data_IF_396663499535
#
_entry.id   IF_396663499535
#
_cell.length_a   1.000
_cell.length_b   1.000
_cell.length_c   1.000
_cell.angle_alpha   90.00
_cell.angle_beta   90.00
_cell.angle_gamma   90.00
#
_symmetry.space_group_name_H-M   'P 1'
#
loop_
_entity.id
_entity.type
_entity.pdbx_description
1 polymer ?
#
# COMPACT_ATOMS: atom_id res chain seq x y z
N UNK A 1 19.36 -17.80 6.48
CA UNK A 1 18.96 -17.16 7.83
C UNK A 1 17.55 -16.44 8.20
N UNK A 2 16.82 -17.12 9.31
CA UNK A 2 15.78 -16.60 9.68
C UNK A 2 15.50 -15.08 10.30
N UNK A 3 15.21 -14.28 9.34
CA UNK A 3 15.02 -12.98 9.90
C UNK A 3 13.96 -12.93 10.75
N UNK A 4 14.88 -12.48 12.00
CA UNK A 4 14.24 -11.95 13.45
C UNK A 4 14.01 -10.40 13.31
N UNK A 5 13.31 -9.95 12.63
CA UNK A 5 11.94 -9.01 13.41
C UNK A 5 11.31 -8.93 11.96
N UNK A 6 10.50 -9.31 11.58
CA UNK A 6 9.09 -8.95 10.71
C UNK A 6 8.69 -8.22 11.92
N UNK A 7 8.02 -7.15 10.87
CA UNK A 7 6.98 -5.89 11.46
C UNK A 7 5.93 -6.54 11.97
N UNK A 8 5.04 -5.77 12.49
CA UNK A 8 3.36 -6.61 13.59
C UNK A 8 2.53 -6.43 12.44
N UNK A 9 2.29 -7.67 11.21
CA UNK A 9 1.73 -7.55 9.86
C UNK A 9 0.29 -8.69 10.18
N UNK A 10 -0.58 -7.70 10.39
CA UNK A 10 -1.94 -8.52 10.33
C UNK A 10 -2.53 -9.33 9.25
N UNK A 11 -3.22 -10.18 9.02
CA UNK A 11 -3.50 -11.23 7.91
C UNK A 11 -4.87 -11.01 8.00
N UNK A 12 -5.98 -11.18 6.90
CA UNK A 12 -7.07 -11.32 6.57
C UNK A 12 -7.12 -12.27 5.44
N UNK A 13 -7.87 -13.21 5.45
CA UNK A 13 -8.71 -14.09 3.81
C UNK A 13 -10.09 -13.71 4.06
N UNK A 14 -10.42 -13.18 3.48
CA UNK A 14 -11.59 -12.65 3.33
C UNK A 14 -12.90 -14.17 2.90
N UNK A 15 -11.90 -14.20 1.52
CA UNK A 15 -12.28 -15.69 0.75
C UNK A 15 -11.39 -16.76 0.19
N UNK A 16 -11.77 -17.82 0.19
CA UNK A 16 -10.23 -18.86 -0.02
C UNK A 16 -9.72 -17.96 -1.40
N UNK A 17 -8.54 -17.88 -1.07
CA UNK A 17 -7.06 -17.82 -2.11
C UNK A 17 -6.83 -16.31 -2.20
N UNK A 18 -8.13 -15.47 -1.44
CA UNK A 18 -7.41 -14.25 -1.01
C UNK A 18 -6.64 -13.76 0.00
N UNK A 19 -5.40 -13.20 -0.01
CA UNK A 19 -4.61 -12.67 1.12
C UNK A 19 -4.46 -11.16 0.82
N UNK A 20 -4.64 -10.72 2.21
CA UNK A 20 -4.82 -9.78 2.52
C UNK A 20 -3.88 -8.98 3.82
N UNK A 21 -2.47 -8.47 3.88
CA UNK A 21 -1.87 -7.82 4.78
C UNK A 21 -2.03 -6.56 5.23
N UNK A 22 -1.81 -6.20 6.45
CA UNK A 22 -1.91 -4.93 6.61
C UNK A 22 -1.20 -4.59 7.75
N UNK A 23 -0.72 -3.44 8.32
CA UNK A 23 0.19 -3.09 9.33
C UNK A 23 0.83 -1.53 9.66
N UNK A 24 0.68 -1.18 10.84
CA UNK A 24 0.70 0.09 10.66
C UNK A 24 2.24 1.09 10.16
N UNK A 25 2.62 2.02 9.38
CA UNK A 25 3.32 2.49 8.97
C UNK A 25 4.62 2.45 9.94
N UNK A 26 4.71 3.37 11.76
CA UNK A 26 5.40 3.00 12.33
C UNK A 26 5.77 1.83 13.10
N UNK A 27 5.47 0.69 12.70
CA UNK A 27 5.77 -0.56 12.94
C UNK A 27 6.59 -1.09 11.65
N UNK A 28 6.34 -0.81 10.83
CA UNK A 28 6.91 -0.90 9.52
C UNK A 28 8.36 0.01 9.27
N UNK A 29 8.53 1.28 9.55
CA UNK A 29 9.45 1.46 9.44
C UNK A 29 10.96 1.31 10.34
N UNK A 30 10.36 1.01 11.54
CA UNK A 30 11.49 0.59 12.20
C UNK A 30 12.40 -0.87 11.99
N UNK A 31 11.80 -1.60 11.16
CA UNK A 31 12.17 -2.47 10.13
C UNK A 31 12.95 -2.14 9.07
N UNK A 32 12.69 -1.25 8.23
CA UNK A 32 13.03 -0.59 7.24
C UNK A 32 14.06 0.52 7.02
N UNK A 33 14.21 1.30 7.75
CA UNK A 33 14.85 2.52 7.79
C UNK A 33 15.58 2.27 9.28
N UNK A 34 17.21 2.77 8.79
CA UNK A 34 18.07 2.70 10.19
C UNK A 34 18.08 3.92 11.11
N UNK A 35 17.28 4.76 10.53
CA UNK A 35 17.24 5.82 11.54
C UNK A 35 16.11 6.29 12.03
N UNK A 36 16.01 6.15 13.74
CA UNK A 36 15.24 6.72 14.67
C UNK A 36 14.33 7.82 14.82
N UNK A 37 14.55 8.80 13.70
CA UNK A 37 13.69 9.93 13.93
C UNK A 37 12.75 10.12 13.21
N UNK A 38 11.72 9.30 12.51
CA UNK A 38 11.14 9.11 11.63
C UNK A 38 9.52 8.36 12.67
N UNK A 39 9.60 8.64 13.89
CA UNK A 39 8.06 9.05 14.13
C UNK A 39 7.30 9.58 14.72
N UNK A 40 7.37 10.85 14.39
CA UNK A 40 6.59 12.40 14.19
C UNK A 40 6.27 12.90 12.75
N UNK A 41 4.75 12.11 11.85
CA UNK A 41 4.75 12.54 11.10
C UNK A 41 3.60 13.86 10.49
N UNK A 42 5.05 14.86 11.62
CA UNK A 42 4.49 16.21 11.00
C UNK A 42 4.89 16.35 9.36
N UNK A 43 4.59 17.71 8.99
CA UNK A 43 4.70 17.67 7.46
C UNK A 43 6.22 18.18 7.34
N UNK A 44 7.05 16.90 7.13
CA UNK A 44 8.53 17.52 6.57
C UNK A 44 9.24 17.02 5.36
N UNK A 45 10.19 18.41 5.22
CA UNK A 45 10.64 18.19 3.92
C UNK A 45 11.14 16.65 3.31
N UNK A 46 10.98 16.97 2.09
CA UNK A 46 11.50 15.47 1.84
C UNK A 46 13.18 14.83 2.30
N UNK A 47 13.37 13.47 1.87
CA UNK A 47 14.79 13.35 2.81
C UNK A 47 15.37 12.78 0.92
N UNK A 48 16.16 12.75 1.10
CA UNK A 48 17.38 11.91 -0.06
C UNK A 48 17.72 10.40 0.58
N UNK A 49 17.03 9.59 0.43
CA UNK A 49 17.69 8.26 1.11
C UNK A 49 18.42 7.28 0.05
N UNK A 50 19.28 6.70 0.33
CA UNK A 50 20.51 5.64 -0.09
C UNK A 50 20.34 4.42 0.46
N UNK A 51 21.17 3.29 -0.08
CA UNK A 51 20.73 1.69 0.08
C UNK A 51 21.09 1.74 1.58
N UNK A 52 22.09 2.42 1.69
CA UNK A 52 22.90 2.27 3.63
C UNK A 52 21.67 2.97 4.55
N UNK A 53 20.72 3.90 4.11
CA UNK A 53 19.92 4.01 4.95
C UNK A 53 18.53 3.01 5.37
N UNK A 54 18.87 2.00 4.80
CA UNK A 54 17.65 1.05 4.35
C UNK A 54 18.83 -0.10 5.45
N UNK A 55 17.87 -0.72 6.48
CA UNK A 55 18.08 -1.81 7.45
C UNK A 55 18.74 -3.51 6.44
N UNK A 56 18.19 -3.45 5.64
CA UNK A 56 18.44 -4.43 4.23
C UNK A 56 17.55 -3.86 3.01
N UNK A 57 18.23 -4.87 1.99
CA UNK A 57 18.02 -4.08 0.96
C UNK A 57 16.76 -4.71 0.38
N UNK A 58 16.17 -3.64 0.28
CA UNK A 58 14.59 -3.80 0.12
C UNK A 58 13.98 -2.75 -1.11
N UNK A 59 14.75 -1.86 -1.75
CA UNK A 59 14.34 -0.88 -2.61
C UNK A 59 15.93 -1.38 -3.93
N UNK A 60 15.38 -1.46 -4.69
CA UNK A 60 16.07 -1.40 -6.39
C UNK A 60 16.84 0.12 -6.33
N UNK A 61 17.50 0.46 -7.03
CA UNK A 61 18.03 1.58 -7.61
C UNK A 61 16.98 2.45 -8.43
N UNK A 62 16.12 1.75 -9.08
CA UNK A 62 15.05 2.63 -9.75
C UNK A 62 14.21 3.67 -8.67
N UNK A 63 13.61 2.06 -7.53
CA UNK A 63 12.56 2.69 -6.75
C UNK A 63 13.33 3.58 -5.89
N UNK A 64 14.51 3.50 -5.19
CA UNK A 64 15.36 4.47 -4.67
C UNK A 64 15.36 6.35 -5.52
N UNK A 65 15.22 6.31 -6.49
CA UNK A 65 14.83 7.08 -7.74
C UNK A 65 13.54 7.65 -7.30
N UNK A 66 13.07 6.31 -7.59
CA UNK A 66 11.27 7.06 -7.78
C UNK A 66 11.18 7.73 -6.03
N UNK A 67 11.52 6.98 -4.91
CA UNK A 67 11.30 7.37 -3.77
C UNK A 67 11.85 9.09 -3.59
N UNK A 68 12.66 9.54 -3.82
CA UNK A 68 13.47 10.69 -4.18
C UNK A 68 12.74 11.72 -4.86
N UNK A 69 12.42 11.23 -5.75
CA UNK A 69 11.38 12.18 -6.82
C UNK A 69 10.18 13.02 -5.51
N UNK A 70 9.90 12.28 -4.26
CA UNK A 70 9.18 12.74 -3.36
C UNK A 70 8.66 14.14 -3.05
N UNK A 71 8.12 15.33 -2.96
CA UNK A 71 8.24 16.08 -2.66
C UNK A 71 8.11 16.22 -1.24
N UNK A 72 7.27 14.78 -0.17
CA UNK A 72 6.72 15.12 0.70
C UNK A 72 7.43 13.92 1.93
N UNK A 73 7.82 14.27 2.55
CA UNK A 73 8.43 12.70 3.36
C UNK A 73 7.41 11.63 4.24
N UNK A 74 6.08 12.47 4.16
CA UNK A 74 4.65 11.63 4.52
C UNK A 74 5.13 10.38 3.37
N UNK A 75 5.14 10.76 1.95
CA UNK A 75 4.95 9.95 0.90
C UNK A 75 5.47 9.30 0.74
N UNK A 76 6.96 9.60 0.72
CA UNK A 76 8.28 8.78 0.74
C UNK A 76 7.95 7.29 1.51
N UNK A 77 8.03 8.05 2.84
CA UNK A 77 7.62 6.84 4.10
C UNK A 77 6.22 5.94 3.28
N UNK A 78 5.32 6.58 3.38
CA UNK A 78 4.12 5.77 3.14
C UNK A 78 4.25 4.91 1.58
N UNK A 79 5.56 5.25 0.85
CA UNK A 79 5.51 4.46 0.01
C UNK A 79 6.30 2.96 -0.11
N UNK A 80 7.46 3.79 0.73
CA UNK A 80 8.43 2.89 1.13
C UNK A 80 7.67 1.79 1.81
N UNK A 81 6.86 1.73 3.15
CA UNK A 81 6.64 0.79 3.74
C UNK A 81 5.39 0.12 3.16
N UNK A 82 4.63 0.59 2.07
CA UNK A 82 4.14 -0.32 1.37
C UNK A 82 4.34 -1.26 0.19
N UNK A 83 5.59 -0.81 -0.45
CA UNK A 83 6.37 -1.40 -1.44
C UNK A 83 6.90 -2.70 -0.23
N UNK A 84 7.39 -2.47 0.75
CA UNK A 84 8.17 -3.27 2.23
C UNK A 84 6.95 -4.22 1.94
N UNK A 85 5.82 -4.10 3.11
CA UNK A 85 5.08 -5.24 2.64
C UNK A 85 4.28 -5.91 1.72
N UNK A 86 4.15 -5.02 0.50
CA UNK A 86 4.14 -5.97 -0.41
C UNK A 86 5.26 -6.77 -1.31
N UNK A 87 6.49 -6.75 -0.68
CA UNK A 87 7.59 -7.52 -1.77
C UNK A 87 7.96 -8.12 -0.35
N UNK A 88 7.52 -8.40 0.93
CA UNK A 88 7.69 -9.62 1.71
C UNK A 88 6.45 -10.48 1.56
N UNK A 89 4.95 -10.12 1.36
CA UNK A 89 4.34 -10.69 0.77
C UNK A 89 4.59 -11.57 -0.80
N UNK A 90 5.06 -10.90 -1.42
CA UNK A 90 5.36 -11.25 -2.70
C UNK A 90 6.58 -13.20 -2.55
N UNK A 91 7.76 -12.64 -1.56
CA UNK A 91 8.69 -13.25 -1.40
C UNK A 91 7.85 -14.68 -0.54
N UNK A 92 6.51 -14.42 0.35
CA UNK A 92 6.42 -14.88 1.31
C UNK A 92 5.32 -16.30 0.20
N UNK A 93 4.72 -15.67 -1.30
CA UNK A 93 3.99 -16.54 -1.41
C UNK A 93 4.30 -17.17 -2.87
N UNK A 94 4.99 -16.39 -3.15
CA UNK A 94 5.21 -16.22 -4.91
C UNK A 94 6.93 -16.53 -5.01
N UNK A 95 7.63 -15.47 -4.32
CA UNK A 95 8.94 -15.25 -5.19
C UNK A 95 10.26 -15.67 -4.01
N UNK A 96 10.19 -17.43 -3.22
CA UNK A 96 10.82 -17.52 -2.10
C UNK A 96 12.52 -17.12 -2.17
N UNK A 97 13.17 -17.43 -3.59
CA UNK A 97 14.49 -17.14 -3.55
C UNK A 97 14.49 -16.06 -4.17
N UNK A 98 13.61 -14.91 -4.25
CA UNK A 98 14.47 -13.58 -4.86
C UNK A 98 14.21 -12.82 -3.82
N UNK A 99 15.62 -11.92 -3.86
CA UNK A 99 15.57 -10.71 -2.75
C UNK A 99 14.98 -9.51 -2.92
N UNK A 100 14.41 -9.10 -2.08
CA UNK A 100 13.44 -8.02 -1.65
C UNK A 100 13.50 -7.14 -2.61
N UNK A 101 14.87 -6.57 -2.81
CA UNK A 101 15.43 -5.49 -4.02
C UNK A 101 15.59 -6.11 -5.37
N UNK A 102 15.38 -7.49 -5.61
CA UNK A 102 15.29 -8.13 -6.86
C UNK A 102 13.75 -8.07 -7.25
N UNK A 103 13.11 -7.99 -6.38
CA UNK A 103 11.28 -8.12 -6.44
C UNK A 103 10.62 -6.51 -6.71
N UNK A 104 10.40 -6.13 -8.20
CA UNK A 104 10.31 -5.19 -9.01
C UNK A 104 8.70 -5.01 -9.00
N UNK A 105 8.23 -4.10 -9.35
CA UNK A 105 7.13 -3.79 -9.68
C UNK A 105 7.06 -2.51 -10.84
N UNK A 106 6.11 -3.56 -12.11
CA UNK A 106 5.79 -2.19 -12.89
C UNK A 106 4.48 -1.84 -13.17
N UNK A 107 3.66 -0.57 -13.60
CA UNK A 107 2.60 -0.04 -13.69
C UNK A 107 1.67 -0.12 -15.25
N UNK A 108 0.46 -0.53 -14.83
CA UNK A 108 0.11 -0.10 -16.10
C UNK A 108 -0.58 1.45 -16.40
N UNK A 109 -0.79 1.22 -17.69
CA UNK A 109 -1.39 3.10 -18.04
C UNK A 109 -2.02 3.93 -16.74
N UNK A 110 -3.05 2.84 -16.71
CA UNK A 110 -3.75 3.48 -15.34
C UNK A 110 -3.30 3.63 -13.72
N UNK A 111 -2.20 3.08 -13.88
CA UNK A 111 -1.56 3.08 -12.78
C UNK A 111 -1.58 2.12 -11.38
N UNK A 112 -2.29 0.88 -12.11
CA UNK A 112 -2.04 -0.46 -11.40
C UNK A 112 -0.91 -1.28 -11.22
N UNK A 113 -0.41 -1.10 -10.11
CA UNK A 113 0.86 -2.33 -10.36
C UNK A 113 1.00 -3.82 -10.21
N UNK A 114 2.25 -4.22 -11.52
CA UNK A 114 2.24 -5.57 -11.54
C UNK A 114 3.51 -5.78 -11.67
N UNK A 115 3.56 -7.03 -11.11
CA UNK A 115 5.16 -8.00 -10.85
C UNK A 115 5.70 -8.16 -11.94
N UNK A 116 7.02 -7.09 -12.00
CA UNK A 116 7.66 -6.95 -13.33
C UNK A 116 7.84 -8.51 -13.87
N UNK A 117 8.01 -9.79 -13.26
CA UNK A 117 9.28 -10.75 -13.53
C UNK A 117 7.88 -11.58 -13.83
N UNK A 118 6.66 -11.62 -13.23
CA UNK A 118 5.69 -12.42 -13.07
C UNK A 118 4.00 -11.41 -13.09
N UNK A 119 3.64 -10.72 -14.54
CA UNK A 119 2.93 -10.35 -13.81
C UNK A 119 1.51 -10.54 -13.91
N UNK A 120 1.68 -12.59 -14.10
CA UNK A 120 -0.11 -13.01 -13.68
C UNK A 120 0.02 -13.21 -12.66
N UNK A 121 0.69 -12.80 -11.60
CA UNK A 121 0.33 -12.34 -9.77
C UNK A 121 -0.07 -11.72 -9.66
N UNK A 122 -1.73 -11.49 -9.14
CA UNK A 122 -2.36 -10.34 -9.02
C UNK A 122 -2.06 -9.60 -7.69
N UNK A 123 -1.86 -8.28 -7.54
CA UNK A 123 -1.42 -8.01 -6.67
C UNK A 123 -2.11 -6.76 -6.67
N UNK A 124 -2.79 -5.89 -4.96
CA UNK A 124 -2.82 -4.74 -4.68
C UNK A 124 -2.61 -3.74 -3.80
N UNK A 125 -1.85 -2.67 -3.59
CA UNK A 125 -1.93 -2.05 -2.14
C UNK A 125 -2.83 -0.87 -2.25
N UNK A 126 -3.20 -0.42 -0.88
CA UNK A 126 -3.28 0.83 -0.78
C UNK A 126 -2.99 1.47 0.68
N UNK A 127 -2.87 2.69 1.00
CA UNK A 127 -2.42 3.22 2.47
C UNK A 127 -3.49 4.33 3.06
N UNK A 128 -3.90 4.53 3.90
CA UNK A 128 -4.62 5.68 4.85
C UNK A 128 -4.28 5.68 5.97
N UNK A 129 -3.89 7.16 6.59
CA UNK A 129 -3.60 7.42 7.74
C UNK A 129 -2.35 6.68 7.88
N UNK A 130 -2.24 6.30 8.86
CA UNK A 130 -0.93 5.19 9.95
C UNK A 130 -1.01 3.99 9.16
N UNK A 131 -1.21 3.12 8.73
CA UNK A 131 -1.74 2.39 7.66
C UNK A 131 -1.20 2.00 6.47
N UNK A 132 -0.68 0.85 5.71
CA UNK A 132 -0.81 0.47 4.76
C UNK A 132 -1.55 -0.97 4.95
N UNK A 133 -1.71 -1.36 3.29
CA UNK A 133 -2.74 -3.12 3.28
C UNK A 133 -2.37 -3.09 1.52
N UNK A 134 -1.86 -4.27 1.63
CA UNK A 134 -1.47 -4.99 0.26
C UNK A 134 -2.44 -6.42 0.16
N UNK A 135 -2.83 -6.92 -0.87
CA UNK A 135 -3.52 -8.09 -1.16
C UNK A 135 -2.89 -8.70 -2.26
N UNK A 136 -2.91 -10.16 -2.41
CA UNK A 136 -2.80 -10.88 -3.21
C UNK A 136 -4.09 -12.05 -3.64
N UNK A 137 -3.98 -12.77 -4.59
CA UNK A 137 -4.56 -14.02 -5.16
C UNK A 137 -3.61 -15.09 -5.10
N UNK A 138 -3.36 -16.05 -3.99
CA UNK A 138 -2.35 -17.32 -4.63
C UNK A 138 -2.73 -18.21 -4.72
N UNK A 139 -4.13 -18.43 -5.21
CA UNK A 139 -4.51 -19.89 -6.42
C UNK A 139 -5.23 -19.47 -7.53
N UNK A 140 -5.27 -17.96 -8.04
CA UNK A 140 -5.77 -17.50 -9.51
C UNK A 140 -5.03 -16.36 -9.55
N UNK A 141 -5.31 -16.12 -11.35
CA UNK A 141 -4.59 -14.93 -11.79
C UNK A 141 -5.41 -14.10 -12.14
N UNK A 142 -6.49 -14.13 -11.43
CA UNK A 142 -7.84 -12.71 -11.12
C UNK A 142 -7.07 -11.20 -10.74
N UNK A 143 -7.59 -10.32 -11.47
CA UNK A 143 -7.10 -8.96 -10.68
C UNK A 143 -7.88 -8.93 -9.40
N UNK A 144 -7.11 -8.45 -8.53
CA UNK A 144 -7.73 -7.61 -7.38
C UNK A 144 -7.61 -6.33 -7.03
N UNK A 145 -8.41 -5.35 -6.35
CA UNK A 145 -8.30 -4.26 -5.85
C UNK A 145 -8.53 -3.91 -4.59
N UNK A 146 -7.42 -3.61 -3.66
CA UNK A 146 -7.76 -2.94 -2.71
C UNK A 146 -7.54 -1.64 -2.41
N UNK A 147 -8.55 -1.35 -1.40
CA UNK A 147 -8.69 0.38 -0.57
C UNK A 147 -8.40 -0.33 0.72
N UNK A 148 -8.27 0.94 1.58
CA UNK A 148 -8.08 1.19 2.80
C UNK A 148 -8.41 2.96 2.75
N UNK A 149 -9.55 3.44 4.12
CA UNK A 149 -9.53 4.64 4.25
C UNK A 149 -9.63 4.79 5.69
N UNK A 150 -8.69 6.00 6.38
CA UNK A 150 -9.24 6.58 7.53
C UNK A 150 -10.87 6.89 7.96
N UNK A 151 -11.90 6.66 8.54
CA UNK A 151 -12.71 7.27 8.90
C UNK A 151 -12.50 8.61 9.62
N UNK A 152 -13.07 9.78 9.02
CA UNK A 152 -12.11 11.02 8.98
C UNK A 152 -13.95 11.45 9.60
N UNK A 153 -13.65 12.92 10.01
CA UNK A 153 -14.46 13.71 9.95
C UNK A 153 -15.24 13.70 8.48
N UNK A 154 -17.17 13.88 8.95
CA UNK A 154 -18.06 14.28 7.08
C UNK A 154 -17.37 15.03 6.21
N UNK A 155 -17.14 14.10 5.09
CA UNK A 155 -16.81 15.04 4.21
C UNK A 155 -17.62 16.48 3.38
N UNK A 156 -17.24 17.18 3.14
CA UNK A 156 -18.16 18.51 2.30
C UNK A 156 -18.50 17.77 0.90
N UNK A 157 -19.61 19.04 0.97
CA UNK A 157 -21.03 18.60 -0.70
C UNK A 157 -19.87 18.72 -1.79
N UNK A 158 -18.96 18.88 -1.73
CA UNK A 158 -18.13 18.85 -2.82
C UNK A 158 -17.51 17.84 -3.07
N UNK A 159 -16.99 17.23 -2.42
CA UNK A 159 -16.28 16.07 -1.75
C UNK A 159 -17.39 14.98 -2.57
N UNK A 160 -18.75 14.52 -2.14
CA UNK A 160 -20.10 13.95 -2.19
C UNK A 160 -20.21 14.00 -3.76
N UNK A 161 -20.02 15.41 -4.19
CA UNK A 161 -20.46 15.52 -5.41
C UNK A 161 -19.51 15.11 -6.70
N UNK A 162 -18.48 14.88 -6.21
CA UNK A 162 -17.39 14.19 -7.29
C UNK A 162 -17.19 12.74 -6.85
N UNK A 163 -17.59 12.30 -5.63
CA UNK A 163 -17.25 10.77 -5.78
C UNK A 163 -18.46 10.10 -5.66
N UNK A 164 -19.95 10.70 -5.72
CA UNK A 164 -20.62 10.09 -6.16
C UNK A 164 -21.62 10.35 -6.56
N UNK A 165 -22.27 9.65 -7.92
CA UNK A 165 -23.19 9.73 -8.43
C UNK A 165 -24.66 10.43 -8.15
N UNK A 166 -25.72 10.95 -8.58
CA UNK A 166 -26.91 11.71 -8.18
C UNK A 166 -27.73 10.63 -7.50
N UNK A 167 -27.39 9.30 -8.38
CA UNK A 167 -28.36 7.93 -7.57
C UNK A 167 -27.90 7.29 -6.47
N UNK A 168 -26.20 7.29 -6.34
CA UNK A 168 -25.92 6.85 -5.16
C UNK A 168 -26.00 7.90 -3.93
N UNK A 169 -26.13 9.28 -3.79
CA UNK A 169 -26.31 10.57 -3.13
C UNK A 169 -27.68 10.07 -2.26
N UNK A 170 -28.58 9.66 -3.35
CA UNK A 170 -30.09 9.37 -2.74
C UNK A 170 -30.70 8.06 -1.93
N UNK A 171 -29.64 7.32 -1.72
CA UNK A 171 -29.44 6.23 -0.83
C UNK A 171 -28.29 6.20 -0.22
N UNK A 172 -27.16 6.92 0.06
CA UNK A 172 -26.16 6.85 0.98
C UNK A 172 -26.75 7.36 1.97
N UNK A 173 -26.49 6.94 3.19
CA UNK A 173 -26.53 7.12 4.74
C UNK A 173 -25.41 8.74 4.61
N UNK A 174 -26.29 9.88 5.03
CA UNK A 174 -25.31 11.47 5.11
C UNK A 174 -24.49 11.07 6.52
N UNK A 175 -23.42 10.03 6.85
CA UNK A 175 -22.68 10.26 8.09
C UNK A 175 -21.24 9.52 7.59
N UNK A 176 -20.77 10.05 8.52
CA UNK A 176 -19.05 9.30 7.69
C UNK A 176 -18.60 8.00 7.37
N UNK A 177 -18.70 7.49 8.47
CA UNK A 177 -18.92 5.88 8.15
C UNK A 177 -19.47 5.40 6.88
N UNK A 178 -20.57 5.44 6.64
CA UNK A 178 -21.43 5.19 5.16
C UNK A 178 -20.40 6.21 3.92
N UNK A 179 -20.39 7.09 4.15
CA UNK A 179 -19.72 7.70 3.15
C UNK A 179 -18.11 7.49 2.84
N UNK A 180 -17.20 6.68 3.53
CA UNK A 180 -16.15 6.52 3.86
C UNK A 180 -16.14 5.19 3.16
N UNK A 181 -17.16 4.02 3.54
CA UNK A 181 -17.64 2.86 3.15
C UNK A 181 -17.64 2.75 1.79
N UNK A 182 -18.46 3.31 1.14
CA UNK A 182 -18.73 3.29 0.04
C UNK A 182 -17.83 3.87 -1.04
N UNK A 183 -17.00 5.16 -0.68
CA UNK A 183 -16.06 5.26 -1.28
C UNK A 183 -14.92 4.12 -1.67
N UNK A 184 -14.51 3.66 -0.12
CA UNK A 184 -13.32 2.33 -0.29
C UNK A 184 -13.79 1.34 -1.62
N UNK A 185 -15.17 1.33 -1.56
CA UNK A 185 -15.82 -0.24 -2.43
C UNK A 185 -15.71 0.40 -3.74
N UNK A 186 -15.45 2.07 -4.16
CA UNK A 186 -15.50 2.49 -5.38
C UNK A 186 -13.63 2.06 -6.05
N UNK A 187 -13.06 2.66 -5.12
CA UNK A 187 -11.95 2.96 -5.33
C UNK A 187 -10.51 1.32 -5.20
N UNK A 188 -11.77 0.60 -4.74
CA UNK A 188 -11.20 -0.82 -4.42
C UNK A 188 -11.63 -1.96 -5.88
N UNK A 189 -12.80 -1.01 -6.37
CA UNK A 189 -13.15 -1.62 -8.06
C UNK A 189 -12.53 -1.04 -9.05
N UNK A 190 -12.45 0.35 -9.16
CA UNK A 190 -11.26 1.15 -9.44
C UNK A 190 -9.81 0.52 -10.11
N UNK A 191 -9.23 -0.04 -9.11
CA UNK A 191 -7.81 -0.57 -8.66
C UNK A 191 -8.10 -2.03 -9.21
N UNK A 192 -9.52 -2.79 -9.56
CA UNK A 192 -9.56 -4.02 -10.02
C UNK A 192 -10.19 -3.80 -11.35
N UNK A 193 -10.34 -2.68 -12.06
CA UNK A 193 -10.44 -2.92 -13.25
C UNK A 193 -9.26 -2.47 -14.28
#
# INVERSE_FOLDING_TARGET
>A
MPIQNEPCINALSPKPGIVIWYSRIPDIIDKVLRKATYHNFRPQVNEIFKKTDLIQPVLSDAELQTVNGFKAMKKQVEWICGRYLLKLMLARFFLKNTPLDGITLSYLDEGAPFVSCQPQIPVSLSHSHDYTAVACRVDATHPIGLDLEKIAPMPDASFLNIAFTQNELLTLEKNAPAVFKHWTIKEAYLKYI
#
